data_IF_270057940013
#
_entry.id   IF_270057940013
#
_cell.length_a   1.000
_cell.length_b   1.000
_cell.length_c   1.000
_cell.angle_alpha   90.00
_cell.angle_beta   90.00
_cell.angle_gamma   90.00
#
_symmetry.space_group_name_H-M   'P 1'
#
loop_
_entity.id
_entity.type
_entity.pdbx_description
1 polymer ?
#
# COMPACT_ATOMS: atom_id res chain seq x y z
N UNK A 1 8.12 -5.11 18.72
CA UNK A 1 7.14 -4.60 18.26
C UNK A 1 8.04 -4.72 16.79
N UNK A 2 7.53 -5.27 15.66
CA UNK A 2 8.74 -5.17 14.44
C UNK A 2 7.64 -4.92 13.24
N UNK A 3 7.86 -3.47 12.48
CA UNK A 3 7.50 -2.72 12.02
C UNK A 3 8.29 -3.23 10.72
N UNK A 4 8.23 -3.41 9.87
CA UNK A 4 8.57 -4.21 8.25
C UNK A 4 8.31 -3.01 7.16
N UNK A 5 9.20 -2.71 6.54
CA UNK A 5 9.00 -1.88 5.51
C UNK A 5 10.03 -2.74 3.89
N UNK A 6 8.89 -2.67 2.49
CA UNK A 6 9.07 -3.17 1.21
C UNK A 6 8.81 -2.56 0.36
N UNK A 7 9.46 -2.77 -0.47
CA UNK A 7 9.22 -2.05 -1.96
C UNK A 7 9.13 -3.42 -2.88
N UNK A 8 9.00 -4.94 -2.41
CA UNK A 8 8.95 -5.98 -3.48
C UNK A 8 7.31 -6.33 -3.58
N UNK A 9 7.40 -5.98 -4.81
CA UNK A 9 6.31 -6.78 -5.25
C UNK A 9 5.26 -8.05 -4.99
N UNK A 10 6.03 -8.74 -5.08
CA UNK A 10 5.72 -10.42 -4.26
C UNK A 10 5.34 -10.32 -2.66
N UNK A 11 6.48 -9.99 -2.52
CA UNK A 11 6.03 -9.79 -0.49
C UNK A 11 4.32 -8.78 -0.51
N UNK A 12 4.41 -7.70 -0.97
CA UNK A 12 3.34 -6.84 -0.76
C UNK A 12 1.97 -7.62 -0.93
N UNK A 13 1.83 -8.69 -2.64
CA UNK A 13 1.14 -9.31 -3.14
C UNK A 13 0.27 -10.35 -2.09
N UNK A 14 1.67 -10.97 -1.53
CA UNK A 14 1.36 -12.03 -0.69
C UNK A 14 0.39 -11.59 0.85
N UNK A 15 1.45 -10.42 0.80
CA UNK A 15 1.11 -10.42 2.22
C UNK A 15 -0.72 -9.31 2.23
N UNK A 16 -0.83 -8.84 1.21
CA UNK A 16 -1.94 -8.20 0.91
C UNK A 16 -3.20 -9.31 1.02
N UNK A 17 -3.13 -10.62 -0.10
CA UNK A 17 -3.85 -11.18 -0.66
C UNK A 17 -3.97 -12.32 0.51
N UNK A 18 -3.16 -12.39 1.60
CA UNK A 18 -3.38 -13.41 2.60
C UNK A 18 -4.65 -12.68 3.72
N UNK A 19 -4.55 -11.57 3.89
CA UNK A 19 -5.17 -10.32 4.46
C UNK A 19 -6.83 -10.10 4.10
N UNK A 20 -6.42 -10.48 2.77
CA UNK A 20 -8.07 -10.15 1.99
C UNK A 20 -7.86 -8.52 1.60
N UNK A 21 -6.86 -7.48 1.83
CA UNK A 21 -6.70 -6.65 1.30
C UNK A 21 -6.53 -7.13 -0.21
N UNK A 22 -7.11 -5.64 -0.99
CA UNK A 22 -6.88 -5.31 -2.55
C UNK A 22 -6.22 -3.96 -3.18
N UNK A 23 -5.73 -4.46 -4.04
CA UNK A 23 -5.67 -2.86 -4.61
C UNK A 23 -7.01 -2.20 -5.00
N UNK A 24 -6.50 -0.64 -4.57
CA UNK A 24 -7.31 0.27 -5.07
C UNK A 24 -6.63 1.58 -5.28
N UNK A 25 -7.91 2.55 -5.86
CA UNK A 25 -7.32 3.84 -6.06
C UNK A 25 -8.62 4.81 -5.34
N UNK A 26 -8.17 6.34 -4.86
CA UNK A 26 -8.96 7.09 -4.00
C UNK A 26 -10.14 7.48 -5.27
N UNK A 27 -11.89 7.44 -5.10
CA UNK A 27 -12.03 7.91 -6.05
C UNK A 27 -12.11 9.45 -6.64
N UNK A 28 -11.81 9.56 -7.48
CA UNK A 28 -11.57 10.96 -8.18
C UNK A 28 -10.24 11.50 -8.49
N UNK A 29 -9.57 10.59 -7.91
CA UNK A 29 -7.80 10.60 -7.48
C UNK A 29 -7.13 8.96 -8.23
N UNK A 30 -7.18 8.78 -8.88
CA UNK A 30 -6.39 8.21 -9.56
C UNK A 30 -5.20 7.69 -9.66
N UNK A 31 -4.35 8.50 -9.05
CA UNK A 31 -2.82 8.11 -8.97
C UNK A 31 -2.47 8.06 -7.28
N UNK A 32 -3.99 8.37 -6.28
CA UNK A 32 -3.75 8.59 -5.03
C UNK A 32 -4.35 6.66 -4.91
N UNK A 33 -3.40 5.70 -4.55
CA UNK A 33 -3.56 4.34 -4.30
C UNK A 33 -3.91 4.10 -2.84
N UNK A 34 -4.60 2.74 -2.97
CA UNK A 34 -4.53 2.67 -1.36
C UNK A 34 -4.53 0.97 -1.44
N UNK A 35 -4.80 0.14 0.16
CA UNK A 35 -4.87 -0.79 0.12
C UNK A 35 -6.52 -1.09 0.56
N UNK A 36 -7.49 -1.66 -0.26
CA UNK A 36 -9.23 -1.34 0.25
C UNK A 36 -9.08 -3.29 1.04
N UNK A 37 -10.14 -3.34 1.82
CA UNK A 37 -11.11 -4.15 2.74
C UNK A 37 -10.58 -4.33 4.36
N UNK A 38 -9.73 -2.86 4.55
CA UNK A 38 -9.53 -3.12 6.00
C UNK A 38 -10.63 -1.83 6.15
N UNK A 39 -11.77 -1.77 7.24
CA UNK A 39 -12.33 -0.71 7.19
C UNK A 39 -11.34 0.90 8.45
N UNK A 40 -10.77 0.37 9.39
CA UNK A 40 -9.79 1.04 9.86
C UNK A 40 -8.85 1.80 9.37
N UNK A 41 -8.39 1.43 7.87
CA UNK A 41 -7.26 1.78 7.50
C UNK A 41 -6.97 3.18 6.55
N UNK A 42 -8.50 3.21 6.32
CA UNK A 42 -8.76 4.82 4.94
C UNK A 42 -10.04 4.92 5.49
N UNK A 43 -10.06 5.51 6.44
CA UNK A 43 -11.37 6.25 6.93
C UNK A 43 -11.93 7.61 6.35
N UNK A 44 -12.91 7.50 6.37
CA UNK A 44 -13.62 8.57 5.24
C UNK A 44 -13.48 8.61 3.92
N UNK A 45 -12.35 7.55 3.24
CA UNK A 45 -12.05 7.65 1.64
C UNK A 45 -12.83 6.49 1.02
N UNK A 46 -13.45 6.66 -0.13
CA UNK A 46 -14.22 6.00 -0.87
C UNK A 46 -13.24 5.53 -1.98
N UNK A 47 -12.98 4.19 -2.44
CA UNK A 47 -12.22 3.25 -2.93
C UNK A 47 -12.84 2.68 -4.02
N UNK A 48 -12.03 2.84 -5.03
CA UNK A 48 -12.40 2.00 -6.18
C UNK A 48 -11.15 0.76 -6.38
N UNK A 49 -11.44 -0.44 -6.57
CA UNK A 49 -10.89 -1.90 -6.76
C UNK A 49 -9.96 -1.24 -7.96
N UNK A 50 -8.68 -1.55 -8.30
CA UNK A 50 -8.03 -1.20 -9.48
C UNK A 50 -7.45 -2.69 -9.86
N UNK A 51 -6.68 -2.92 -10.67
CA UNK A 51 -5.58 -3.96 -10.88
C UNK A 51 -4.47 -3.73 -10.41
N UNK A 52 -3.66 -5.18 -9.82
CA UNK A 52 -2.33 -5.11 -9.25
C UNK A 52 -1.30 -4.39 -9.93
N UNK A 53 -1.43 -4.74 -11.39
CA UNK A 53 -0.28 -3.79 -12.31
C UNK A 53 -0.51 -2.58 -12.49
N UNK A 54 -1.62 -1.85 -12.20
CA UNK A 54 -2.04 -0.14 -12.47
C UNK A 54 -1.19 -0.12 -10.63
N UNK A 55 -2.01 -0.73 -9.87
CA UNK A 55 -1.53 -0.14 -8.45
C UNK A 55 0.38 -0.20 -8.40
N UNK A 56 1.11 -1.51 -8.94
CA UNK A 56 2.41 -1.30 -9.02
C UNK A 56 2.67 -0.13 -9.99
N UNK A 57 2.10 0.44 -10.46
CA UNK A 57 2.83 1.37 -12.09
C UNK A 57 2.66 2.58 -10.74
N UNK A 58 1.58 3.04 -10.26
CA UNK A 58 1.45 4.09 -9.16
C UNK A 58 2.43 4.13 -8.27
N UNK A 59 2.57 2.73 -7.91
CA UNK A 59 3.51 3.09 -6.46
C UNK A 59 5.31 3.00 -6.94
N UNK A 60 5.52 2.57 -7.86
CA UNK A 60 6.68 2.78 -8.39
C UNK A 60 7.02 4.65 -9.08
N UNK A 61 5.97 4.64 -9.74
CA UNK A 61 6.08 5.60 -10.10
C UNK A 61 5.99 7.19 -8.95
N UNK A 62 5.56 6.89 -7.48
CA UNK A 62 5.52 7.66 -6.51
C UNK A 62 6.72 7.61 -5.16
N UNK A 63 7.26 6.61 -5.83
CA UNK A 63 8.55 5.81 -5.10
C UNK A 63 7.54 6.09 -3.61
N UNK A 64 7.25 4.53 -3.52
CA UNK A 64 6.68 3.94 -2.28
C UNK A 64 6.96 3.32 -1.63
N UNK A 65 6.90 2.79 -0.90
CA UNK A 65 6.99 1.89 0.08
C UNK A 65 5.83 1.10 0.65
N UNK A 66 6.08 0.01 1.12
CA UNK A 66 4.46 -0.84 1.95
C UNK A 66 5.16 -0.63 3.43
N UNK A 67 4.45 -0.09 4.20
CA UNK A 67 5.12 -0.08 5.75
C UNK A 67 4.45 -0.58 6.54
N UNK A 68 4.55 -1.98 7.63
CA UNK A 68 3.61 -2.69 7.94
C UNK A 68 4.17 -3.22 8.97
N UNK A 69 3.13 -4.08 9.77
CA UNK A 69 3.66 -4.39 11.43
C UNK A 69 2.23 -6.10 11.23
N UNK A 70 3.17 -7.01 11.20
CA UNK A 70 1.88 -8.20 10.73
C UNK A 70 1.47 -8.74 11.86
N UNK A 71 1.49 -8.23 13.00
CA UNK A 71 1.79 -8.81 14.53
C UNK A 71 0.31 -8.07 14.87
N UNK A 72 0.18 -6.88 14.20
CA UNK A 72 -0.81 -5.76 14.65
C UNK A 72 -1.92 -5.70 13.58
N UNK A 73 -1.74 -6.20 12.53
CA UNK A 73 -2.46 -5.77 11.16
C UNK A 73 -2.44 -4.63 10.60
N UNK A 74 -1.33 -3.57 11.14
CA UNK A 74 -1.34 -2.40 10.62
C UNK A 74 -0.51 -2.32 9.39
N UNK A 75 -0.62 -1.33 8.94
CA UNK A 75 0.06 -1.13 7.31
C UNK A 75 -0.52 0.33 7.09
N UNK A 76 0.63 0.99 6.01
CA UNK A 76 0.23 2.32 5.48
C UNK A 76 1.56 2.08 4.14
N UNK A 77 0.81 3.11 3.63
CA UNK A 77 2.06 3.52 2.21
C UNK A 77 2.97 4.71 2.93
N UNK A 78 3.98 4.84 2.43
CA UNK A 78 4.83 6.22 2.64
C UNK A 78 6.01 6.35 1.40
N UNK A 79 6.52 7.43 1.54
CA UNK A 79 7.09 7.49 0.88
C UNK A 79 8.58 6.80 1.19
N UNK A 80 9.38 6.27 0.43
CA UNK A 80 10.71 5.81 0.23
C UNK A 80 12.09 6.46 0.37
N UNK A 81 12.29 6.58 1.90
CA UNK A 81 13.44 7.58 2.14
C UNK A 81 14.56 7.85 1.02
N UNK A 82 14.63 8.93 0.71
CA UNK A 82 15.90 8.89 0.21
C UNK A 82 17.67 8.73 0.71
N UNK A 83 18.86 7.93 -0.54
CA UNK A 83 19.36 7.45 1.08
C UNK A 83 19.97 8.57 1.52
N UNK A 84 20.49 8.16 2.61
CA UNK A 84 21.32 8.76 3.55
C UNK A 84 22.16 10.35 2.66
N UNK A 85 22.80 10.95 3.67
CA UNK A 85 23.43 12.01 2.67
C UNK A 85 22.97 12.57 1.37
N UNK A 86 21.91 12.02 0.68
CA UNK A 86 21.31 12.70 -0.28
C UNK A 86 20.68 14.09 -0.18
#
# INVERSE_FOLDING_TARGET
>A
MTVYETTNHNTIYHWATARGLWPASVKGSPDRIRLGGDPDANPGEELEPIEWWRWFQEFERRNLQLIYDPSKGWFTLGSRLAPSGA
#
